data_IF_444210676513
#
_entry.id   IF_444210676513
#
_cell.length_a   1.000
_cell.length_b   1.000
_cell.length_c   1.000
_cell.angle_alpha   90.00
_cell.angle_beta   90.00
_cell.angle_gamma   90.00
#
_symmetry.space_group_name_H-M   'P 1'
#
loop_
_entity.id
_entity.type
_entity.pdbx_description
1 polymer ?
#
# COMPACT_ATOMS: atom_id res chain seq x y z
N UNK A 1 52.03 -47.58 12.68
CA UNK A 1 51.65 -46.73 11.46
C UNK A 1 50.25 -47.16 11.21
N UNK A 2 49.18 -47.53 12.49
CA UNK A 2 47.83 -48.12 12.21
C UNK A 2 46.69 -47.18 13.30
N UNK A 3 47.58 -46.27 13.98
CA UNK A 3 46.86 -45.19 15.23
C UNK A 3 46.68 -43.53 14.26
N UNK A 4 47.53 -43.43 13.27
CA UNK A 4 46.95 -42.18 12.78
C UNK A 4 45.61 -42.00 11.89
N UNK A 5 45.26 -43.38 10.78
CA UNK A 5 44.23 -43.45 10.41
C UNK A 5 43.04 -43.05 10.80
N UNK A 6 42.69 -43.13 12.40
CA UNK A 6 41.58 -42.88 12.92
C UNK A 6 41.69 -42.05 13.33
N UNK A 7 42.05 -40.84 13.90
CA UNK A 7 41.97 -39.83 14.06
C UNK A 7 41.86 -38.69 12.62
N UNK A 8 42.06 -38.99 11.75
CA UNK A 8 41.38 -38.31 10.51
C UNK A 8 40.48 -38.45 10.09
N UNK A 9 39.91 -39.43 10.37
CA UNK A 9 38.08 -39.85 9.99
C UNK A 9 37.23 -38.91 10.66
N UNK A 10 37.80 -38.38 12.39
CA UNK A 10 36.92 -38.02 13.24
C UNK A 10 36.77 -36.33 12.84
N UNK A 11 37.81 -35.69 12.07
CA UNK A 11 37.45 -34.21 11.82
C UNK A 11 36.60 -33.73 10.89
N UNK A 12 35.84 -34.52 9.55
CA UNK A 12 35.49 -34.31 8.74
C UNK A 12 33.97 -33.90 8.70
N UNK A 13 33.75 -34.31 10.23
CA UNK A 13 32.21 -34.42 10.12
C UNK A 13 31.02 -33.31 10.63
N UNK A 14 32.06 -31.80 11.05
CA UNK A 14 31.08 -30.79 11.69
C UNK A 14 31.31 -29.74 10.50
N UNK A 15 30.83 -29.67 9.54
CA UNK A 15 30.54 -28.58 8.48
C UNK A 15 29.19 -29.06 7.58
N UNK A 16 28.07 -29.46 8.59
CA UNK A 16 26.71 -29.20 8.02
C UNK A 16 25.98 -28.16 9.04
N UNK A 17 26.35 -26.86 8.71
CA UNK A 17 25.91 -26.02 9.15
C UNK A 17 24.39 -25.90 7.89
N UNK A 18 23.24 -26.05 8.39
CA UNK A 18 22.16 -26.09 8.11
C UNK A 18 21.50 -24.35 8.37
N UNK A 19 22.05 -23.86 6.72
CA UNK A 19 21.18 -22.36 6.89
C UNK A 19 19.81 -22.65 6.99
N UNK A 20 19.26 -22.38 8.59
CA UNK A 20 17.53 -22.53 8.41
C UNK A 20 17.68 -21.12 7.88
N UNK A 21 16.81 -21.16 6.48
CA UNK A 21 16.10 -19.67 6.04
C UNK A 21 15.09 -19.00 6.82
N UNK A 22 15.26 -18.82 8.18
CA UNK A 22 14.35 -18.15 8.50
C UNK A 22 13.64 -16.92 7.65
N UNK A 23 12.78 -17.29 6.85
CA UNK A 23 11.52 -16.86 6.10
C UNK A 23 10.64 -15.94 7.44
N UNK A 24 11.25 -14.73 7.80
CA UNK A 24 10.39 -13.87 8.31
C UNK A 24 9.22 -13.22 7.56
N UNK A 25 8.34 -14.04 7.54
CA UNK A 25 6.75 -13.81 7.38
C UNK A 25 6.34 -12.45 8.09
N UNK A 26 6.97 -11.25 7.69
CA UNK A 26 6.45 -10.34 8.35
C UNK A 26 4.43 -10.03 7.69
N UNK A 27 3.82 -10.68 8.60
CA UNK A 27 2.65 -10.49 8.44
C UNK A 27 2.68 -9.12 9.45
N UNK A 28 2.30 -8.25 8.31
CA UNK A 28 1.90 -6.87 9.00
C UNK A 28 0.34 -7.10 8.83
N UNK A 29 0.14 -7.55 9.87
CA UNK A 29 -1.70 -7.03 10.01
C UNK A 29 -1.99 -5.83 10.48
N UNK A 30 -2.09 -4.50 9.90
CA UNK A 30 -2.07 -3.41 10.23
C UNK A 30 -3.28 -2.83 10.58
N UNK A 31 -3.64 -3.23 11.96
CA UNK A 31 -5.01 -2.82 12.43
C UNK A 31 -5.70 -1.79 12.25
N UNK A 32 -7.12 -1.63 12.38
CA UNK A 32 -7.53 -0.09 11.80
C UNK A 32 -7.07 0.72 13.42
N UNK A 33 -6.94 0.20 14.22
CA UNK A 33 -6.47 1.42 15.40
C UNK A 33 -5.09 1.50 15.53
N UNK A 34 -4.13 1.20 14.72
CA UNK A 34 -3.03 1.98 14.20
C UNK A 34 -2.88 3.46 13.14
N UNK A 35 -4.31 2.98 12.25
CA UNK A 35 -4.51 4.29 11.77
C UNK A 35 -4.53 5.20 12.27
N UNK A 36 -3.92 6.64 11.48
CA UNK A 36 -4.17 8.00 11.51
C UNK A 36 -6.00 8.69 11.60
N UNK A 37 -6.20 9.43 12.89
CA UNK A 37 -7.56 10.14 12.58
C UNK A 37 -8.07 10.89 11.42
N UNK A 38 -7.46 11.30 10.73
CA UNK A 38 -7.58 12.06 9.25
C UNK A 38 -7.14 11.02 8.32
N UNK A 39 -7.00 9.86 8.23
CA UNK A 39 -7.11 9.11 7.31
C UNK A 39 -8.10 8.69 6.72
N UNK A 40 -8.57 8.09 5.60
CA UNK A 40 -10.42 7.53 4.96
C UNK A 40 -10.73 6.50 5.82
N UNK A 41 -11.83 6.52 6.09
CA UNK A 41 -12.69 5.56 6.68
C UNK A 41 -13.33 4.32 5.68
N UNK A 42 -13.65 3.65 6.01
CA UNK A 42 -14.36 2.14 5.00
C UNK A 42 -13.27 1.47 4.83
N UNK A 43 -11.60 1.78 4.96
CA UNK A 43 -10.70 0.65 5.00
C UNK A 43 -10.15 -0.14 6.63
N UNK A 44 -10.10 -1.62 6.15
CA UNK A 44 -9.48 -2.07 6.98
C UNK A 44 -8.22 -2.42 7.54
N UNK A 45 -7.50 -2.28 6.42
CA UNK A 45 -5.65 -2.73 6.51
C UNK A 45 -5.77 -1.93 5.63
N UNK A 46 -4.21 -1.09 5.76
CA UNK A 46 -3.67 -0.23 5.19
C UNK A 46 -2.69 -0.12 5.30
N UNK A 47 -1.57 0.09 3.95
CA UNK A 47 0.09 0.01 4.81
C UNK A 47 0.25 1.33 3.91
N UNK A 48 0.05 2.08 2.92
CA UNK A 48 0.13 3.43 2.38
C UNK A 48 -0.99 4.47 2.25
N UNK A 49 -0.76 5.66 2.83
CA UNK A 49 -1.81 6.83 2.02
C UNK A 49 -0.91 7.25 1.38
N UNK A 50 -1.12 7.82 -0.23
CA UNK A 50 -0.64 8.85 -1.14
C UNK A 50 -1.79 9.47 -1.17
N UNK A 51 -1.02 10.81 -0.66
CA UNK A 51 -1.63 12.20 -1.15
C UNK A 51 -0.92 12.73 -2.06
N UNK A 52 -2.10 12.97 -2.98
CA UNK A 52 -1.52 13.33 -4.76
C UNK A 52 -1.61 15.29 -4.75
N UNK A 53 -1.69 15.58 -3.91
CA UNK A 53 -1.78 17.69 -3.88
C UNK A 53 -0.52 17.53 -3.39
N UNK A 54 0.27 16.83 -2.36
CA UNK A 54 2.54 17.04 -1.93
C UNK A 54 3.02 16.17 -2.51
N UNK A 55 2.40 14.91 -2.97
CA UNK A 55 3.01 13.95 -3.97
C UNK A 55 3.64 13.20 -2.43
N UNK A 56 3.16 12.96 -1.37
CA UNK A 56 3.86 12.24 -0.20
C UNK A 56 3.27 11.08 0.43
N UNK A 57 4.09 10.08 0.22
CA UNK A 57 3.13 8.83 1.38
C UNK A 57 3.37 9.22 2.99
N UNK A 58 2.10 8.19 3.13
CA UNK A 58 2.37 7.89 4.77
C UNK A 58 2.64 6.36 5.42
N UNK A 59 3.10 5.98 5.82
CA UNK A 59 3.61 4.54 6.06
C UNK A 59 2.67 4.03 7.24
N UNK A 60 1.40 3.85 7.36
CA UNK A 60 0.90 3.77 8.37
C UNK A 60 1.60 3.00 9.57
N UNK A 61 2.05 2.11 9.35
CA UNK A 61 2.80 0.65 10.34
C UNK A 61 3.88 1.20 11.08
N UNK A 62 4.60 2.65 10.87
CA UNK A 62 5.76 3.30 11.02
C UNK A 62 5.10 4.53 11.62
N UNK A 63 4.18 5.06 11.30
CA UNK A 63 3.77 6.50 11.27
C UNK A 63 4.87 7.10 10.99
N UNK A 64 4.86 7.21 9.62
CA UNK A 64 6.31 7.70 8.74
C UNK A 64 5.76 8.44 7.53
N UNK A 65 5.98 10.19 6.94
CA UNK A 65 5.89 10.09 5.74
C UNK A 65 7.26 10.30 4.88
N UNK A 66 6.98 9.69 4.19
CA UNK A 66 8.09 9.06 2.73
C UNK A 66 7.65 9.77 1.23
N UNK A 67 8.42 10.93 1.62
CA UNK A 67 8.49 12.05 0.03
C UNK A 67 9.75 12.15 -0.74
N UNK A 68 10.14 12.69 -1.76
CA UNK A 68 11.02 12.81 -2.30
C UNK A 68 11.62 14.56 -2.12
N UNK A 69 13.04 14.55 -2.04
CA UNK A 69 13.89 15.60 -1.34
C UNK A 69 14.93 15.78 -2.80
N UNK A 70 14.80 16.39 -3.48
CA UNK A 70 16.36 16.20 -4.01
C UNK A 70 16.68 15.37 -4.78
N UNK A 71 15.56 14.61 -5.43
CA UNK A 71 15.77 13.29 -5.89
C UNK A 71 16.01 11.97 -5.05
N UNK A 72 16.37 12.21 -3.53
CA UNK A 72 16.59 11.02 -2.87
C UNK A 72 15.25 10.94 -1.81
N UNK A 73 14.41 9.69 -1.36
CA UNK A 73 13.50 9.72 -0.51
C UNK A 73 13.92 9.62 0.93
N UNK A 74 12.85 10.86 1.62
CA UNK A 74 12.87 11.12 3.21
C UNK A 74 11.79 10.52 3.72
N UNK A 75 12.35 9.44 5.21
CA UNK A 75 11.38 9.00 5.91
C UNK A 75 11.12 10.33 7.28
N UNK A 76 10.41 10.43 7.35
CA UNK A 76 9.97 11.49 8.42
C UNK A 76 8.68 11.14 9.22
N UNK A 77 9.03 11.81 10.47
CA UNK A 77 7.71 11.52 11.28
C UNK A 77 6.73 12.97 11.40
N UNK A 78 7.50 13.77 10.59
CA UNK A 78 6.41 14.73 10.20
C UNK A 78 6.40 15.67 8.31
N UNK A 79 5.67 15.98 8.06
CA UNK A 79 5.42 16.55 6.57
C UNK A 79 6.66 17.34 6.16
N UNK A 80 6.99 17.37 5.30
CA UNK A 80 8.41 18.14 4.51
C UNK A 80 8.18 19.83 4.85
N UNK A 81 9.05 20.37 5.41
CA UNK A 81 8.85 21.78 5.42
C UNK A 81 8.26 22.35 5.10
N UNK A 82 7.93 22.69 3.35
CA UNK A 82 7.56 23.02 2.62
C UNK A 82 5.58 22.93 2.65
N UNK A 83 5.44 21.56 3.15
CA UNK A 83 4.10 21.85 3.44
C UNK A 83 3.51 21.34 4.99
N UNK A 84 4.11 22.07 5.70
CA UNK A 84 3.51 22.10 6.99
C UNK A 84 2.64 22.32 7.97
N UNK A 85 1.88 23.30 6.91
CA UNK A 85 0.37 24.14 6.84
C UNK A 85 -0.72 23.32 5.95
N UNK A 86 0.30 21.78 5.25
CA UNK A 86 -1.46 20.87 4.76
C UNK A 86 -2.42 20.17 5.59
N UNK A 87 -3.49 20.36 5.50
CA UNK A 87 -4.28 19.84 6.23
C UNK A 87 -4.98 18.56 5.65
N UNK A 88 -4.29 17.30 7.00
CA UNK A 88 -4.49 16.15 6.33
C UNK A 88 -5.94 15.54 6.55
N UNK A 89 -6.54 16.40 7.25
CA UNK A 89 -8.67 16.19 6.66
C UNK A 89 -9.03 16.55 5.50
N UNK A 90 -8.45 17.33 5.16
CA UNK A 90 -9.31 17.89 3.89
C UNK A 90 -8.98 17.27 2.44
N UNK A 91 -7.38 17.16 2.28
CA UNK A 91 -6.75 16.49 1.48
C UNK A 91 -7.12 15.24 1.18
N UNK A 92 -7.60 14.62 -0.26
CA UNK A 92 -7.53 13.40 -0.50
C UNK A 92 -6.31 12.03 -0.35
N UNK A 93 -6.74 11.38 0.14
CA UNK A 93 -5.85 10.13 -0.02
C UNK A 93 -6.31 8.99 -0.69
N UNK A 94 -5.15 8.63 -1.28
CA UNK A 94 -5.47 7.02 -1.91
C UNK A 94 -4.44 6.08 -1.18
N UNK A 95 -5.71 4.69 -0.99
CA UNK A 95 -5.06 3.95 0.03
C UNK A 95 -4.10 2.86 -1.03
N UNK A 96 -3.41 2.16 -0.58
CA UNK A 96 -2.27 1.70 -1.33
C UNK A 96 -1.75 0.75 -0.18
N UNK A 97 -1.68 -0.77 -0.84
CA UNK A 97 -1.29 -1.97 -0.46
C UNK A 97 0.10 -2.60 -1.24
N UNK A 98 0.73 -1.61 -2.07
CA UNK A 98 1.48 -2.51 -2.59
C UNK A 98 2.86 -2.59 -1.81
N UNK A 99 4.04 -2.93 -1.71
CA UNK A 99 5.19 -3.08 -1.00
C UNK A 99 5.77 -1.52 -1.78
N UNK A 100 6.25 -0.99 -0.84
CA UNK A 100 7.16 0.30 -0.72
C UNK A 100 6.73 0.85 -2.49
N UNK A 101 5.56 1.44 -2.47
CA UNK A 101 4.79 2.28 -3.73
C UNK A 101 5.58 3.34 -4.21
N UNK A 102 6.25 3.55 -3.63
CA UNK A 102 7.08 5.22 -2.98
C UNK A 102 8.35 4.50 -4.61
N UNK A 103 8.86 3.61 -4.51
CA UNK A 103 9.69 3.39 -5.62
C UNK A 103 9.31 3.09 -6.94
N UNK A 104 7.72 3.01 -7.16
CA UNK A 104 7.19 3.50 -8.26
C UNK A 104 6.42 4.30 -8.84
N UNK A 105 6.83 5.51 -7.84
CA UNK A 105 6.48 7.06 -7.70
C UNK A 105 5.50 7.55 -8.77
N UNK A 106 6.41 7.41 -10.07
CA UNK A 106 5.68 8.16 -11.26
C UNK A 106 4.20 7.43 -12.08
N UNK A 107 4.55 6.14 -11.39
CA UNK A 107 2.58 5.58 -11.67
C UNK A 107 1.95 6.11 -10.91
N UNK A 108 2.11 6.41 -9.83
CA UNK A 108 1.00 6.67 -8.86
C UNK A 108 1.02 8.14 -8.79
N UNK A 109 1.89 8.88 -9.44
CA UNK A 109 1.67 10.57 -9.64
C UNK A 109 0.87 10.73 -10.86
N UNK A 110 1.01 9.85 -12.07
CA UNK A 110 0.29 10.01 -12.95
C UNK A 110 -0.95 9.62 -13.08
N UNK A 111 -1.47 8.46 -12.49
CA UNK A 111 -2.24 7.71 -12.13
C UNK A 111 -3.55 8.41 -11.44
N UNK A 112 -2.94 9.06 -10.17
CA UNK A 112 -4.27 9.63 -9.02
C UNK A 112 -3.67 11.50 -9.51
N UNK A 113 -3.15 11.80 -10.23
CA UNK A 113 -3.39 13.41 -10.69
C UNK A 113 -4.22 14.20 -10.65
N UNK A 114 -5.46 13.21 -11.35
CA UNK A 114 -6.86 13.71 -11.02
C UNK A 114 -7.81 14.00 -9.63
N UNK A 115 -6.97 13.53 -8.77
CA UNK A 115 -6.97 13.46 -7.16
C UNK A 115 -6.56 14.74 -6.52
N UNK A 116 -5.89 15.89 -6.87
CA UNK A 116 -4.81 16.75 -6.89
C UNK A 116 -6.15 18.01 -6.74
N UNK A 117 -6.00 18.81 -5.32
CA UNK A 117 -6.51 19.84 -5.26
C UNK A 117 -8.69 19.21 -5.01
N UNK A 118 -8.23 17.53 -4.72
CA UNK A 118 -9.80 17.24 -4.18
C UNK A 118 -10.13 17.09 -2.64
N UNK A 119 -10.64 18.39 -2.51
CA UNK A 119 -10.36 18.33 -0.93
C UNK A 119 -12.03 18.59 -0.43
N UNK A 120 -11.98 17.89 0.99
CA UNK A 120 -13.40 17.66 1.26
C UNK A 120 -14.39 16.39 0.94
N UNK A 121 -13.52 15.56 0.00
CA UNK A 121 -14.67 14.90 -1.02
C UNK A 121 -14.40 13.45 0.35
N UNK A 122 -13.82 13.28 0.73
CA UNK A 122 -13.64 11.95 1.26
C UNK A 122 -13.90 12.35 3.18
N UNK A 123 -14.65 10.88 3.84
CA UNK A 123 -15.11 11.16 5.30
C UNK A 123 -13.66 10.35 5.51
N UNK A 124 -13.41 10.60 6.84
CA UNK A 124 -12.26 10.88 7.64
C UNK A 124 -12.63 9.87 9.05
N UNK A 125 -11.82 9.18 9.57
CA UNK A 125 -11.44 8.25 10.60
C UNK A 125 -12.44 8.83 11.90
N UNK A 126 -11.69 10.28 11.92
CA UNK A 126 -12.36 10.83 12.94
C UNK A 126 -14.04 11.54 12.97
N UNK A 127 -14.47 11.48 11.74
CA UNK A 127 -15.79 11.63 11.67
C UNK A 127 -16.83 10.53 12.04
N UNK A 128 -16.13 9.12 11.90
CA UNK A 128 -16.72 7.99 12.29
C UNK A 128 -16.89 7.71 13.66
N UNK A 129 -15.78 8.17 14.54
CA UNK A 129 -15.54 7.63 15.61
C UNK A 129 -16.84 7.58 16.77
N UNK A 130 -17.85 8.25 16.41
CA UNK A 130 -19.09 8.41 17.37
C UNK A 130 -20.41 8.02 17.15
N UNK A 131 -19.99 7.24 16.06
CA UNK A 131 -21.02 6.29 15.13
C UNK A 131 -20.77 4.71 15.88
N UNK A 132 -21.49 4.62 17.42
CA UNK A 132 -21.55 3.37 17.85
C UNK A 132 -21.76 2.17 17.34
N UNK A 133 -22.26 0.79 17.21
CA UNK A 133 -21.71 -0.31 16.61
C UNK A 133 -23.32 0.17 15.76
N UNK A 134 -23.35 0.48 14.73
CA UNK A 134 -24.15 0.74 13.76
C UNK A 134 -23.76 0.98 12.66
N UNK A 135 -24.73 -0.16 11.92
CA UNK A 135 -24.91 -0.74 10.43
C UNK A 135 -24.78 0.28 9.38
N UNK A 136 -23.04 0.42 9.39
CA UNK A 136 -22.78 1.22 8.17
C UNK A 136 -22.31 0.15 6.92
N UNK A 137 -23.39 -0.14 5.73
CA UNK A 137 -23.28 -0.51 4.65
C UNK A 137 -22.16 0.85 3.71
N UNK A 138 -20.97 1.05 4.33
CA UNK A 138 -20.24 1.93 3.45
C UNK A 138 -19.91 1.02 2.23
N UNK A 139 -20.16 1.61 0.60
CA UNK A 139 -19.99 0.51 -0.11
C UNK A 139 -18.28 1.45 -0.33
N UNK A 140 -17.30 0.57 -0.06
CA UNK A 140 -16.03 0.96 -0.44
C UNK A 140 -15.81 0.34 -1.94
N UNK A 141 -15.49 1.57 -2.98
CA UNK A 141 -15.09 1.29 -3.77
C UNK A 141 -13.48 1.02 -3.90
N UNK A 142 -13.04 -0.34 -3.68
CA UNK A 142 -11.48 -0.18 -3.71
C UNK A 142 -11.21 -0.87 -5.72
N UNK A 143 -10.46 0.33 -5.38
CA UNK A 143 -10.25 0.53 -6.98
C UNK A 143 -8.83 -0.10 -7.34
N UNK A 144 -9.39 -1.06 -7.45
CA UNK A 144 -8.21 -1.99 -7.88
C UNK A 144 -8.05 -3.28 -8.60
N UNK A 145 -8.66 -3.80 -9.31
CA UNK A 145 -8.62 -5.16 -10.62
C UNK A 145 -8.82 -4.47 -11.26
N UNK A 146 -7.74 -4.20 -12.81
CA UNK A 146 -7.80 -4.00 -14.26
C UNK A 146 -8.23 -5.81 -14.39
N UNK A 147 -10.00 -5.85 -14.60
CA UNK A 147 -9.89 -6.61 -15.41
C UNK A 147 -9.87 -6.34 -17.45
N UNK A 148 -8.91 -7.09 -17.89
CA UNK A 148 -8.89 -6.94 -19.58
C UNK A 148 -10.46 -7.40 -19.95
N UNK A 149 -11.44 -6.34 -20.28
CA UNK A 149 -12.29 -6.38 -21.04
C UNK A 149 -11.97 -6.85 -22.75
N UNK A 150 -11.91 -7.47 -23.00
CA UNK A 150 -11.53 -8.39 -24.18
C UNK A 150 -13.53 -8.40 -24.68
N UNK A 151 -12.97 -7.06 -25.65
CA UNK A 151 -14.40 -6.75 -26.46
C UNK A 151 -14.48 -8.14 -27.65
N UNK A 152 -15.48 -9.13 -26.92
CA UNK A 152 -16.05 -10.02 -28.11
C UNK A 152 -17.15 -9.23 -29.36
N UNK A 153 -16.50 -8.76 -30.08
CA UNK A 153 -17.35 -8.22 -31.72
C UNK A 153 -18.61 -8.97 -31.41
N UNK A 154 -19.39 -8.83 -31.35
CA UNK A 154 -20.44 -9.85 -32.07
C UNK A 154 -21.43 -9.03 -32.93
N UNK A 155 -21.10 -9.20 -33.98
CA UNK A 155 -21.51 -8.86 -35.35
C UNK A 155 -23.12 -9.24 -35.27
N UNK A 156 -24.25 -8.42 -35.29
CA UNK A 156 -25.40 -8.53 -35.80
C UNK A 156 -25.58 -8.08 -36.94
N UNK A 157 -25.43 -9.24 -37.55
CA UNK A 157 -26.35 -9.70 -39.09
C UNK A 157 -27.63 -8.82 -39.61
N UNK A 158 -27.69 -8.14 -39.53
CA UNK A 158 -29.16 -7.34 -40.80
C UNK A 158 -29.99 -8.32 -41.31
N UNK A 159 -31.26 -9.27 -41.28
CA UNK A 159 -31.74 -9.34 -41.46
C UNK A 159 -32.68 -9.08 -42.54
N UNK A 160 -32.55 -7.75 -43.55
CA UNK A 160 -33.60 -8.23 -44.32
C UNK A 160 -34.93 -8.96 -44.64
N UNK A 161 -35.92 -8.35 -44.40
CA UNK A 161 -37.02 -9.04 -44.89
C UNK A 161 -38.10 -7.78 -45.64
N UNK A 162 -37.85 -8.11 -46.77
CA UNK A 162 -39.20 -7.86 -47.67
C UNK A 162 -39.99 -8.65 -48.00
N UNK A 163 -41.36 -8.15 -47.43
CA UNK A 163 -42.23 -8.45 -48.94
C UNK A 163 -43.79 -7.57 -47.87
#
# INVERSE_FOLDING_TARGET
MKIYFAAFCLLTASFFVSQADAQVSLSVSVNVASQPSWGPSGYDNVNYYYMPDIETYYYVPKHQFIYLNGGNWVFATTLPPRYHSYDLYRGYKVVINDPQPYMHHDHYRDRYAHYRAYYDHQPVLRDHRDDGPGNGHGKGHAYGHDKDDKHEDKDHGHRDHND
#
